data_IF_472834608691
#
_entry.id   IF_472834608691
#
_cell.length_a   1.000
_cell.length_b   1.000
_cell.length_c   1.000
_cell.angle_alpha   90.00
_cell.angle_beta   90.00
_cell.angle_gamma   90.00
#
_symmetry.space_group_name_H-M   'P 1'
#
loop_
_entity.id
_entity.type
_entity.pdbx_description
1 polymer ?
#
# COMPACT_ATOMS: atom_id res chain seq x y z
N UNK A 1 -12.78 19.46 -3.93
CA UNK A 1 -13.24 19.95 -2.78
C UNK A 1 -12.40 19.79 -1.70
N UNK A 2 -11.82 21.15 -1.30
CA UNK A 2 -11.04 21.15 -0.04
C UNK A 2 -11.05 20.14 0.81
N UNK A 3 -10.11 18.89 1.34
CA UNK A 3 -10.03 18.53 2.31
C UNK A 3 -10.42 19.04 3.49
N UNK A 4 -11.62 17.94 4.69
CA UNK A 4 -11.88 18.67 5.41
C UNK A 4 -11.13 18.55 6.74
N UNK A 5 -10.68 19.08 7.33
CA UNK A 5 -9.64 19.18 8.80
C UNK A 5 -9.58 17.43 9.39
N UNK A 6 -10.53 16.92 9.19
CA UNK A 6 -11.15 15.56 9.61
C UNK A 6 -9.91 14.49 8.45
N UNK A 7 -10.40 14.78 6.90
CA UNK A 7 -9.63 13.87 6.13
C UNK A 7 -8.14 14.35 6.26
N UNK A 8 -7.63 15.44 6.54
CA UNK A 8 -6.58 15.74 6.68
C UNK A 8 -5.59 15.15 7.89
N UNK A 9 -6.36 14.93 9.08
CA UNK A 9 -6.12 14.47 9.99
C UNK A 9 -5.23 13.01 9.90
N UNK A 10 -6.80 12.02 9.43
CA UNK A 10 -6.35 10.78 9.10
C UNK A 10 -5.24 10.95 8.25
N UNK A 11 -5.23 11.44 7.00
CA UNK A 11 -4.14 10.84 6.10
C UNK A 11 -2.85 11.73 6.78
N UNK A 12 -2.86 12.62 7.47
CA UNK A 12 -1.00 12.28 8.23
C UNK A 12 -1.36 11.27 9.45
N UNK A 13 -1.87 11.24 10.13
CA UNK A 13 -1.82 9.68 10.94
C UNK A 13 -1.38 8.66 10.23
N UNK A 14 -1.99 8.09 8.77
CA UNK A 14 -1.71 7.24 8.07
C UNK A 14 -0.42 7.18 7.83
N UNK A 15 0.01 8.48 7.22
CA UNK A 15 1.17 8.16 6.72
C UNK A 15 2.57 8.42 7.69
N UNK A 16 1.90 8.98 8.80
CA UNK A 16 3.18 8.31 10.00
C UNK A 16 3.30 7.33 10.50
N UNK A 17 2.27 6.75 9.84
CA UNK A 17 2.20 4.94 10.93
C UNK A 17 3.16 4.36 9.30
N UNK A 18 3.02 4.96 7.96
CA UNK A 18 3.20 4.19 6.92
C UNK A 18 5.02 4.88 7.06
N UNK A 19 5.14 5.74 7.06
CA UNK A 19 6.57 5.88 7.56
C UNK A 19 7.12 5.57 8.63
N UNK A 20 6.41 4.99 9.76
CA UNK A 20 7.55 4.04 11.07
C UNK A 20 7.56 4.82 12.08
N UNK A 21 6.74 6.21 11.97
CA UNK A 21 6.75 7.41 13.20
C UNK A 21 6.41 6.55 14.46
N UNK A 22 4.88 6.13 14.31
CA UNK A 22 4.25 4.88 14.78
C UNK A 22 4.83 3.17 14.77
N UNK A 23 4.87 2.76 15.93
CA UNK A 23 5.16 1.38 15.77
C UNK A 23 3.94 0.35 15.69
N UNK A 24 3.59 -0.88 14.89
CA UNK A 24 2.98 -1.83 15.90
C UNK A 24 2.49 -2.15 17.06
N UNK A 25 1.49 -2.04 17.58
CA UNK A 25 1.30 -2.07 19.11
C UNK A 25 1.64 -1.00 19.66
N UNK A 26 2.15 0.57 19.40
CA UNK A 26 1.78 1.28 20.06
C UNK A 26 0.62 1.96 20.24
N UNK A 27 0.99 2.46 21.56
CA UNK A 27 -0.77 3.26 21.89
C UNK A 27 -0.45 4.71 21.55
N UNK A 28 -1.35 5.34 21.27
CA UNK A 28 -1.65 6.26 20.64
C UNK A 28 -2.50 7.58 21.66
N UNK A 29 -1.48 8.43 22.32
CA UNK A 29 -1.99 8.96 23.11
C UNK A 29 -2.69 10.43 22.37
N UNK A 30 -4.00 10.28 22.89
CA UNK A 30 -5.36 11.12 22.18
C UNK A 30 -4.99 12.83 22.17
N UNK A 31 -4.70 13.30 23.67
CA UNK A 31 -3.98 14.11 24.34
C UNK A 31 -2.73 14.81 23.38
N UNK A 32 -1.71 14.03 22.91
CA UNK A 32 -0.33 14.27 22.36
C UNK A 32 -0.90 14.57 21.03
N UNK A 33 -1.88 13.57 20.14
CA UNK A 33 -1.90 13.89 19.14
C UNK A 33 -3.01 15.53 18.81
N UNK A 34 -3.68 15.62 19.66
CA UNK A 34 -4.20 16.66 19.40
C UNK A 34 -3.57 18.04 19.27
N UNK A 35 -2.76 17.60 20.49
CA UNK A 35 -1.91 19.01 20.49
C UNK A 35 -1.07 19.21 18.92
N UNK A 36 -0.11 17.79 19.02
CA UNK A 36 0.47 17.99 17.44
C UNK A 36 -0.15 17.75 16.15
N UNK A 37 -1.49 18.09 16.04
CA UNK A 37 -2.31 18.00 14.43
C UNK A 37 -2.99 19.11 14.89
N UNK A 38 -3.20 20.13 16.10
CA UNK A 38 -4.18 21.31 16.08
C UNK A 38 -5.56 20.99 15.93
N UNK A 39 -6.09 20.48 16.66
CA UNK A 39 -7.72 19.64 16.64
C UNK A 39 -7.97 19.11 17.62
N UNK A 40 -9.55 19.49 17.52
CA UNK A 40 -9.96 18.99 18.33
C UNK A 40 -10.16 17.89 18.91
N UNK A 41 -10.64 16.63 20.12
CA UNK A 41 -10.77 15.63 20.38
C UNK A 41 -11.86 14.73 19.84
N UNK A 42 -12.90 15.63 19.32
CA UNK A 42 -14.31 15.05 18.30
C UNK A 42 -13.28 14.90 16.99
N UNK A 43 -12.63 15.55 16.73
CA UNK A 43 -12.12 15.51 15.23
C UNK A 43 -11.04 14.28 15.12
N UNK A 44 -10.38 14.00 16.05
CA UNK A 44 -9.42 13.38 16.20
C UNK A 44 -10.14 11.60 16.71
N UNK A 45 -11.18 11.86 16.93
CA UNK A 45 -11.89 10.79 17.43
C UNK A 45 -12.40 10.05 16.50
N UNK A 46 -12.73 10.68 15.10
CA UNK A 46 -13.33 10.19 13.93
C UNK A 46 -12.45 10.38 13.14
N UNK A 47 -11.22 10.53 13.14
CA UNK A 47 -9.84 10.29 12.31
C UNK A 47 -9.89 8.93 12.76
N UNK A 48 -9.38 8.67 14.10
CA UNK A 48 -9.19 7.25 14.40
C UNK A 48 -10.17 6.49 14.23
N UNK A 49 -11.82 6.42 14.25
CA UNK A 49 -12.64 5.25 13.56
C UNK A 49 -12.18 5.02 11.84
N UNK A 50 -11.57 6.28 11.20
CA UNK A 50 -11.31 5.80 9.63
C UNK A 50 -10.56 5.28 9.70
N UNK A 51 -9.33 5.51 10.75
CA UNK A 51 -8.48 4.29 10.20
C UNK A 51 -8.38 3.02 11.09
N UNK A 52 -9.65 2.90 11.90
CA UNK A 52 -9.82 1.81 12.52
C UNK A 52 -10.69 0.94 11.25
N UNK A 53 -10.94 1.44 10.35
CA UNK A 53 -12.29 0.83 9.48
C UNK A 53 -11.27 0.18 8.66
N UNK A 54 -9.85 1.12 7.82
CA UNK A 54 -8.82 0.85 7.40
C UNK A 54 -7.79 -0.61 7.80
N UNK A 55 -8.35 -0.94 9.45
CA UNK A 55 -7.80 -1.81 9.92
C UNK A 55 -6.11 -1.31 10.25
N UNK A 56 -5.67 -0.07 10.23
CA UNK A 56 -4.50 0.37 10.92
C UNK A 56 -4.22 0.74 11.96
N UNK A 57 -5.43 0.91 13.22
CA UNK A 57 -5.95 1.09 13.97
C UNK A 57 -6.37 0.51 15.06
N UNK A 58 -6.19 -0.17 15.93
CA UNK A 58 -7.06 -0.45 17.23
C UNK A 58 -7.97 0.00 17.82
N UNK A 59 -9.08 0.40 18.38
CA UNK A 59 -9.74 0.75 19.00
C UNK A 59 -10.08 -0.61 20.45
N UNK A 60 -9.54 -0.34 21.48
CA UNK A 60 -9.72 -1.19 22.65
C UNK A 60 -10.53 -0.24 23.95
N UNK A 61 -11.86 -0.78 24.11
CA UNK A 61 -12.14 -0.11 25.61
C UNK A 61 -11.61 -0.07 26.77
N UNK A 62 -11.27 1.16 27.03
CA UNK A 62 -10.17 1.37 28.23
C UNK A 62 -9.27 1.26 28.02
N UNK A 63 -8.93 1.10 27.16
CA UNK A 63 -6.78 0.85 26.70
C UNK A 63 -6.39 2.40 25.90
N UNK A 64 -7.84 2.59 25.01
CA UNK A 64 -7.40 3.69 23.89
C UNK A 64 -7.27 3.10 22.47
N UNK A 65 -6.34 4.34 21.79
CA UNK A 65 -6.13 3.56 20.28
C UNK A 65 -4.68 3.09 20.25
N UNK A 66 -4.81 2.08 19.66
CA UNK A 66 -2.90 1.84 19.24
C UNK A 66 -3.15 1.43 17.81
N UNK A 67 -1.90 1.22 17.48
CA UNK A 67 -1.47 1.41 15.75
C UNK A 67 -1.67 -0.23 15.99
N UNK A 68 -2.52 -0.78 14.77
CA UNK A 68 -2.67 -2.55 14.55
C UNK A 68 -1.75 -2.85 14.21
N UNK A 69 -1.51 -4.23 14.75
CA UNK A 69 -0.11 -5.17 14.47
C UNK A 69 -1.10 -6.35 13.11
N UNK A 70 -0.32 -6.13 13.04
CA UNK A 70 -0.83 -7.37 11.05
C UNK A 70 0.37 -8.72 11.84
N UNK A 71 -0.34 -10.13 12.45
CA UNK A 71 0.65 -10.78 12.41
C UNK A 71 1.17 -11.80 10.81
N UNK A 72 2.05 -12.13 10.97
CA UNK A 72 2.29 -12.78 9.95
C UNK A 72 1.92 -13.48 9.46
N UNK A 73 0.96 -14.92 9.92
CA UNK A 73 -0.27 -15.46 9.30
C UNK A 73 -1.41 -14.87 8.42
N UNK A 74 -1.83 -13.26 9.08
CA UNK A 74 -2.77 -12.33 8.32
C UNK A 74 -2.18 -12.01 7.43
N UNK A 75 -0.51 -11.49 7.26
CA UNK A 75 0.22 -10.78 6.36
C UNK A 75 0.22 -11.52 4.92
N UNK A 76 1.22 -13.17 5.40
CA UNK A 76 0.90 -14.34 4.47
C UNK A 76 -0.80 -14.49 3.64
N UNK A 77 -2.40 -14.97 4.08
CA UNK A 77 -2.63 -14.21 3.54
C UNK A 77 -3.43 -13.27 2.91
N UNK A 78 -3.41 -11.93 3.34
CA UNK A 78 -2.90 -10.81 2.36
C UNK A 78 -2.23 -10.91 1.33
N UNK A 79 -1.23 -11.39 1.19
CA UNK A 79 -0.35 -11.27 -0.09
C UNK A 79 -0.85 -12.17 -1.03
N UNK A 80 -1.42 -13.61 -0.50
CA UNK A 80 -2.35 -14.54 -1.56
C UNK A 80 -3.33 -14.01 -2.35
N UNK A 81 -4.08 -13.40 -1.48
CA UNK A 81 -5.43 -12.64 -2.05
C UNK A 81 -4.92 -11.60 -2.91
N UNK A 82 -3.61 -10.98 -2.51
CA UNK A 82 -3.44 -9.68 -3.56
C UNK A 82 -3.03 -10.42 -5.01
N UNK A 83 -2.19 -11.42 -4.55
CA UNK A 83 -1.29 -12.38 -5.75
C UNK A 83 -2.70 -12.93 -7.06
N UNK A 84 -3.71 -13.22 -6.15
CA UNK A 84 -5.08 -13.35 -6.83
C UNK A 84 -5.43 -12.18 -7.90
N UNK A 85 -5.96 -11.06 -7.10
CA UNK A 85 -6.65 -9.98 -7.23
C UNK A 85 -5.75 -9.32 -8.48
N UNK A 86 -4.47 -9.03 -7.73
CA UNK A 86 -3.80 -7.83 -8.49
C UNK A 86 -3.29 -8.91 -9.94
N UNK A 87 -2.85 -10.13 -10.37
CA UNK A 87 -2.74 -10.88 -11.06
C UNK A 87 -3.72 -11.12 -12.12
N UNK A 88 -5.62 -11.34 -11.50
CA UNK A 88 -6.29 -11.17 -12.45
C UNK A 88 -6.63 -9.64 -12.91
N UNK A 89 -6.09 -8.67 -12.36
CA UNK A 89 -6.58 -7.27 -12.72
C UNK A 89 -5.18 -6.44 -13.53
N UNK A 90 -4.25 -7.15 -13.85
CA UNK A 90 -3.06 -7.26 -14.49
C UNK A 90 -3.21 -7.90 -15.98
N UNK A 91 -3.94 -9.33 -15.90
CA UNK A 91 -4.73 -10.01 -17.19
C UNK A 91 -5.93 -9.08 -17.83
N UNK A 92 -6.55 -8.75 -17.28
CA UNK A 92 -7.72 -8.13 -18.03
C UNK A 92 -6.84 -6.38 -18.52
N UNK A 93 -6.39 -5.78 -17.56
CA UNK A 93 -5.71 -4.92 -17.56
C UNK A 93 -4.89 -4.49 -19.15
N UNK A 94 -4.18 -5.87 -19.43
CA UNK A 94 -3.33 -6.18 -20.59
C UNK A 94 -4.49 -5.67 -22.04
N UNK A 95 -5.37 -6.14 -22.25
CA UNK A 95 -6.07 -5.63 -23.56
C UNK A 95 -6.95 -4.72 -23.22
N UNK A 96 -7.44 -4.07 -22.32
CA UNK A 96 -8.07 -3.22 -21.98
C UNK A 96 -7.78 -1.80 -21.54
N UNK A 97 -6.35 -1.57 -21.13
CA UNK A 97 -5.66 -0.42 -21.36
C UNK A 97 -5.41 0.65 -21.90
N UNK A 98 -6.36 1.79 -22.08
CA UNK A 98 -5.54 3.37 -23.21
C UNK A 98 -4.35 3.46 -23.19
N UNK A 99 -4.16 4.23 -24.01
CA UNK A 99 -2.81 4.87 -24.41
C UNK A 99 -2.49 6.15 -23.20
N UNK A 100 -3.85 6.51 -22.40
CA UNK A 100 -3.33 7.70 -21.09
C UNK A 100 -3.11 6.82 -19.96
N UNK A 101 -4.03 5.80 -19.46
CA UNK A 101 -3.35 5.01 -18.42
C UNK A 101 -2.07 4.18 -18.47
N UNK A 102 -1.98 4.27 -19.78
CA UNK A 102 -0.25 3.26 -19.88
C UNK A 102 1.14 4.65 -19.61
N UNK A 103 0.23 5.60 -20.04
CA UNK A 103 1.59 7.06 -20.46
C UNK A 103 1.02 7.15 -18.59
N UNK A 104 0.15 6.94 -17.41
CA UNK A 104 0.64 7.42 -16.49
C UNK A 104 1.06 5.86 -15.53
N UNK A 105 0.88 5.05 -16.32
CA UNK A 105 1.74 4.08 -14.99
C UNK A 105 3.29 4.38 -15.43
N UNK A 106 3.50 4.37 -17.02
CA UNK A 106 5.10 5.00 -17.03
C UNK A 106 5.83 6.30 -16.32
N UNK A 107 4.81 7.26 -16.08
CA UNK A 107 5.16 8.33 -15.35
C UNK A 107 5.26 7.82 -13.75
N UNK A 108 4.34 7.00 -13.46
CA UNK A 108 4.81 6.78 -11.92
C UNK A 108 5.43 5.39 -11.64
N UNK A 109 6.41 5.00 -12.71
CA UNK A 109 7.71 4.12 -12.58
C UNK A 109 8.86 5.28 -12.56
N UNK A 110 8.79 5.63 -13.60
CA UNK A 110 9.87 7.02 -13.22
C UNK A 110 9.59 7.45 -11.86
N UNK A 111 8.88 8.01 -11.50
CA UNK A 111 8.70 9.16 -10.03
C UNK A 111 8.88 7.83 -9.28
N UNK A 112 8.72 6.22 -9.49
CA UNK A 112 9.13 5.43 -8.14
C UNK A 112 10.95 5.19 -7.54
N UNK A 113 11.46 5.31 -9.44
CA UNK A 113 13.06 5.06 -9.68
C UNK A 113 13.70 6.62 -9.28
N UNK A 114 12.93 7.76 -9.34
CA UNK A 114 13.74 8.80 -8.68
C UNK A 114 13.80 8.71 -7.23
N UNK A 115 12.24 8.08 -6.39
CA UNK A 115 11.93 8.01 -5.10
C UNK A 115 12.74 7.09 -4.74
N UNK A 116 13.45 6.04 -5.60
CA UNK A 116 14.18 5.05 -5.32
C UNK A 116 15.63 5.81 -5.00
N UNK A 117 16.31 6.22 -5.93
CA UNK A 117 17.27 7.74 -6.05
C UNK A 117 17.75 8.17 -4.58
N UNK A 118 16.49 9.23 -4.40
CA UNK A 118 16.51 10.07 -3.30
C UNK A 118 16.41 9.43 -1.73
N UNK A 119 16.21 7.85 -1.94
CA UNK A 119 15.85 7.24 -0.86
C UNK A 119 14.32 7.67 0.16
N UNK A 120 13.55 7.83 -0.99
CA UNK A 120 12.23 8.57 -0.14
C UNK A 120 11.18 7.65 0.04
N UNK A 121 10.96 7.21 1.32
CA UNK A 121 9.84 6.51 1.11
C UNK A 121 8.28 6.70 0.80
N UNK A 122 8.17 7.83 1.10
CA UNK A 122 6.82 8.54 0.71
C UNK A 122 6.53 8.77 -0.95
N UNK A 123 7.31 9.19 -1.19
CA UNK A 123 7.64 9.07 -2.74
C UNK A 123 7.44 7.52 -3.94
N UNK A 124 8.25 6.75 -3.34
CA UNK A 124 7.67 4.58 -3.55
C UNK A 124 6.65 4.57 -3.43
N UNK A 125 5.98 4.87 -2.16
CA UNK A 125 4.68 4.48 -1.86
C UNK A 125 3.75 5.07 -2.67
N UNK A 126 3.77 6.19 -2.50
CA UNK A 126 2.51 7.39 -3.78
C UNK A 126 2.40 6.92 -5.11
N UNK A 127 4.04 6.96 -5.68
CA UNK A 127 4.17 6.56 -6.81
C UNK A 127 4.15 4.99 -7.60
N UNK A 128 3.91 4.25 -6.31
CA UNK A 128 3.41 3.08 -6.82
C UNK A 128 1.50 2.69 -6.74
N UNK A 129 1.27 3.88 -5.56
CA UNK A 129 -0.12 3.45 -5.23
C UNK A 129 -0.92 4.67 -6.74
N UNK A 130 0.12 5.35 -7.58
CA UNK A 130 -0.76 5.57 -9.21
C UNK A 130 -0.61 4.85 -9.86
N UNK A 131 0.51 3.87 -9.79
CA UNK A 131 0.77 2.56 -10.82
C UNK A 131 -0.31 1.38 -10.70
N UNK A 132 -0.19 1.39 -9.75
CA UNK A 132 -2.07 0.21 -9.22
C UNK A 132 -2.93 0.92 -9.72
N UNK A 133 -3.28 2.16 -9.33
CA UNK A 133 -4.99 2.56 -9.56
C UNK A 133 -4.88 2.97 -11.31
N UNK A 134 -4.06 3.23 -11.52
CA UNK A 134 -3.82 3.33 -13.86
C UNK A 134 -4.22 1.98 -13.99
N UNK A 135 -3.53 0.85 -13.31
CA UNK A 135 -3.84 -0.54 -13.69
C UNK A 135 -5.56 -1.14 -13.50
N UNK A 136 -5.49 -0.63 -12.35
CA UNK A 136 -7.07 -1.62 -12.02
C UNK A 136 -8.05 -0.12 -12.45
N UNK A 137 -7.86 1.27 -13.01
CA UNK A 137 -8.91 1.75 -14.14
C UNK A 137 -9.10 0.96 -15.29
N UNK A 138 -7.70 0.52 -15.49
CA UNK A 138 -7.86 -0.25 -17.09
C UNK A 138 -8.75 -1.73 -17.09
N UNK A 139 -8.76 -2.56 -15.82
CA UNK A 139 -9.18 -3.68 -15.11
C UNK A 139 -10.54 -3.98 -15.80
N UNK A 140 -11.14 -2.83 -15.54
CA UNK A 140 -12.87 -2.65 -15.98
C UNK A 140 -13.71 -3.90 -15.28
N UNK A 141 -12.69 -3.87 -13.54
CA UNK A 141 -13.70 -4.78 -12.84
C UNK A 141 -13.57 -4.30 -11.50
N UNK A 142 -15.24 -3.58 -11.21
CA UNK A 142 -15.50 -2.65 -9.95
C UNK A 142 -15.37 -3.67 -9.05
N UNK A 143 -15.46 -4.60 -8.98
CA UNK A 143 -15.42 -5.90 -7.60
C UNK A 143 -13.78 -5.88 -7.32
N UNK A 144 -12.92 -6.38 -8.21
CA UNK A 144 -11.72 -6.45 -8.10
C UNK A 144 -11.39 -5.05 -7.55
N UNK A 145 -11.70 -3.81 -7.78
CA UNK A 145 -10.64 -2.73 -7.74
C UNK A 145 -11.85 -2.85 -6.06
N UNK A 146 -13.05 -2.68 -5.83
CA UNK A 146 -13.82 -2.72 -4.79
C UNK A 146 -12.90 -3.61 -3.35
N UNK A 147 -12.77 -4.78 -3.44
CA UNK A 147 -11.86 -5.93 -2.73
C UNK A 147 -10.51 -5.35 -2.26
N UNK A 148 -9.84 -4.68 -3.71
CA UNK A 148 -8.29 -4.06 -3.15
C UNK A 148 -7.88 -2.87 -2.49
N UNK A 149 -9.11 -2.02 -2.54
CA UNK A 149 -9.84 -0.86 -2.24
C UNK A 149 -9.78 -0.92 -0.85
N UNK A 150 -10.65 -2.18 0.24
CA UNK A 150 -10.79 -2.73 1.27
C UNK A 150 -9.12 -2.66 1.53
N UNK A 151 -8.66 -3.57 1.17
CA UNK A 151 -7.22 -4.15 1.33
C UNK A 151 -6.12 -2.65 1.22
N UNK A 152 -6.62 -1.79 1.19
CA UNK A 152 -4.91 -0.69 0.47
C UNK A 152 -4.06 -0.48 1.81
N UNK A 153 -4.66 0.06 2.84
CA UNK A 153 -4.19 0.61 4.13
C UNK A 153 -2.68 -0.90 4.26
N UNK A 154 -4.11 -1.64 4.57
CA UNK A 154 -2.82 -3.16 4.94
C UNK A 154 -1.93 -3.27 3.45
N UNK A 155 -2.41 -3.60 2.72
CA UNK A 155 -1.35 -3.15 1.29
C UNK A 155 -0.47 -2.74 1.71
N UNK A 156 -0.29 -1.38 2.16
CA UNK A 156 0.47 -0.19 1.85
C UNK A 156 1.48 -0.18 2.80
N UNK A 157 0.92 -0.94 4.42
CA UNK A 157 1.50 -0.67 5.58
C UNK A 157 2.74 -2.16 4.93
N UNK A 158 2.26 -3.16 4.09
CA UNK A 158 2.84 -4.07 4.37
C UNK A 158 4.21 -3.90 3.16
N UNK A 159 3.87 -3.37 1.69
CA UNK A 159 5.03 -3.11 1.26
C UNK A 159 5.92 -1.85 1.82
N UNK A 160 5.16 -0.49 3.03
CA UNK A 160 6.25 -0.07 3.31
C UNK A 160 7.21 -0.98 4.24
N UNK A 161 7.26 -2.34 5.30
CA UNK A 161 7.56 -3.06 5.67
C UNK A 161 8.92 -3.58 4.84
N UNK A 162 7.87 -4.45 3.59
CA UNK A 162 9.10 -5.20 2.66
C UNK A 162 9.76 -3.79 1.36
N UNK A 163 10.04 -2.97 1.56
CA UNK A 163 10.92 -1.78 1.58
C UNK A 163 12.04 -1.63 2.21
N UNK A 164 11.62 -1.77 3.45
CA UNK A 164 12.62 -1.80 4.43
C UNK A 164 13.89 -2.62 3.99
N UNK A 165 13.83 -3.84 3.34
CA UNK A 165 15.03 -4.46 3.27
C UNK A 165 15.77 -3.96 1.79
N UNK A 166 17.25 -4.10 2.57
CA UNK A 166 18.12 -2.95 1.40
C UNK A 166 17.98 -3.92 0.27
N UNK A 167 18.14 -3.20 -1.17
CA UNK A 167 18.00 -3.10 -2.27
C UNK A 167 16.61 -4.08 -2.98
N UNK A 168 15.85 -4.17 -1.97
CA UNK A 168 14.01 -4.01 -2.44
C UNK A 168 13.35 -3.48 -3.52
N UNK A 169 13.90 -1.83 -2.86
CA UNK A 169 13.15 -0.80 -3.96
C UNK A 169 13.59 -0.93 -5.29
N UNK A 170 14.91 -1.39 -5.42
CA UNK A 170 15.60 -1.41 -6.75
C UNK A 170 14.62 -2.82 -7.89
N UNK A 171 14.77 -3.77 -6.40
CA UNK A 171 14.50 -5.33 -7.69
C UNK A 171 12.79 -4.92 -7.53
N UNK A 172 11.84 -4.24 -6.91
CA UNK A 172 10.59 -3.67 -6.80
C UNK A 172 10.54 -2.62 -8.50
N UNK A 173 11.57 -1.97 -8.55
CA UNK A 173 11.12 -1.06 -9.96
C UNK A 173 11.35 -1.97 -11.31
N UNK A 174 12.35 -2.55 -11.15
CA UNK A 174 12.49 -4.08 -12.39
C UNK A 174 11.41 -4.55 -12.29
N UNK A 175 10.57 -5.24 -11.33
CA UNK A 175 9.55 -6.30 -11.27
C UNK A 175 7.98 -5.19 -11.94
N UNK A 176 8.01 -3.43 -11.35
CA UNK A 176 6.46 -2.99 -11.96
C UNK A 176 7.71 -2.78 -13.82
N UNK A 177 8.78 -3.08 -14.14
CA UNK A 177 9.06 -2.60 -15.32
C UNK A 177 8.52 -3.59 -16.37
N UNK A 178 8.88 -5.03 -16.02
CA UNK A 178 8.38 -6.01 -16.52
C UNK A 178 7.07 -6.16 -16.78
N UNK A 179 6.54 -5.97 -15.82
CA UNK A 179 4.79 -5.30 -15.40
C UNK A 179 4.54 -4.73 -16.70
N UNK A 180 4.78 -3.56 -16.27
CA UNK A 180 4.59 -2.65 -17.58
C UNK A 180 4.77 -3.04 -19.01
N UNK A 181 5.69 -3.51 -19.00
CA UNK A 181 6.46 -4.31 -20.47
C UNK A 181 5.31 -5.27 -21.08
N UNK A 182 5.35 -6.30 -20.23
CA UNK A 182 3.97 -6.88 -20.90
C UNK A 182 2.50 -5.84 -21.19
N UNK A 183 2.10 -5.34 -20.05
CA UNK A 183 1.08 -4.94 -20.73
C UNK A 183 1.11 -3.65 -22.11
N UNK A 184 2.08 -3.19 -22.02
CA UNK A 184 2.27 -2.38 -23.64
C UNK A 184 2.15 -3.34 -24.88
N UNK A 185 2.88 -4.42 -24.64
CA UNK A 185 3.07 -5.39 -25.23
C UNK A 185 1.43 -6.95 -25.40
N UNK A 186 0.78 -5.92 -24.45
CA UNK A 186 -0.99 -6.61 -24.55
C UNK A 186 -0.75 -7.98 -23.82
N UNK A 187 0.53 -8.51 -23.75
CA UNK A 187 0.17 -9.99 -23.12
C UNK A 187 -0.05 -9.79 -21.71
N UNK A 188 -0.84 -10.88 -22.22
CA UNK A 188 -2.25 -10.91 -20.84
C UNK A 188 -1.99 -11.97 -19.88
N UNK A 189 -1.16 -13.01 -20.14
CA UNK A 189 -0.34 -13.96 -19.68
C UNK A 189 0.89 -13.27 -18.77
N UNK A 190 1.07 -12.92 -19.33
CA UNK A 190 2.53 -12.34 -18.96
C UNK A 190 2.66 -11.40 -18.55
N UNK A 191 1.39 -10.18 -18.54
CA UNK A 191 1.43 -9.30 -17.00
C UNK A 191 0.41 -9.78 -15.89
N UNK A 192 -0.41 -10.95 -15.74
CA UNK A 192 -0.42 -12.08 -14.63
C UNK A 192 0.70 -12.75 -14.19
N UNK A 193 1.75 -13.13 -14.74
CA UNK A 193 2.30 -13.96 -14.16
C UNK A 193 3.28 -12.85 -13.17
N UNK A 194 4.06 -11.91 -13.97
CA UNK A 194 4.77 -10.68 -13.86
C UNK A 194 3.90 -9.79 -12.27
N UNK A 195 2.97 -9.66 -12.61
CA UNK A 195 1.60 -9.37 -11.05
C UNK A 195 2.68 -10.02 -10.24
N UNK A 196 2.00 -11.70 -10.55
CA UNK A 196 1.70 -12.50 -9.12
C UNK A 196 3.59 -12.42 -8.71
N UNK A 197 4.58 -12.76 -9.69
CA UNK A 197 5.84 -12.67 -8.76
C UNK A 197 6.28 -11.12 -8.78
N UNK A 198 5.83 -10.35 -8.54
CA UNK A 198 6.15 -9.12 -7.62
C UNK A 198 4.97 -8.99 -6.47
N UNK A 199 4.22 -9.82 -6.26
CA UNK A 199 3.72 -9.62 -4.71
C UNK A 199 4.29 -11.24 -3.92
N UNK A 200 4.34 -12.60 -4.42
CA UNK A 200 5.46 -13.15 -4.23
C UNK A 200 6.70 -12.52 -3.83
N UNK A 201 7.17 -12.27 -4.43
CA UNK A 201 9.19 -11.15 -3.91
C UNK A 201 9.07 -10.25 -2.81
N UNK A 202 7.82 -9.72 -2.91
CA UNK A 202 7.13 -8.46 -1.84
C UNK A 202 6.52 -9.28 -0.87
N UNK A 203 6.39 -10.05 -0.53
CA UNK A 203 6.02 -11.20 0.51
C UNK A 203 7.16 -11.87 1.22
N UNK A 204 7.93 -12.53 0.38
CA UNK A 204 9.23 -13.04 0.86
C UNK A 204 10.02 -11.68 1.20
N UNK A 205 10.36 -10.52 0.69
CA UNK A 205 11.12 -9.70 1.84
C UNK A 205 10.48 -8.94 2.91
N UNK A 206 8.80 -8.81 3.24
CA UNK A 206 8.23 -8.37 4.00
C UNK A 206 8.41 -9.57 5.26
N UNK A 207 8.37 -10.74 5.04
CA UNK A 207 8.97 -11.64 5.87
C UNK A 207 10.25 -11.40 6.89
N UNK A 208 11.15 -11.06 6.30
CA UNK A 208 12.80 -10.78 6.85
C UNK A 208 12.56 -9.56 7.45
N UNK A 209 11.26 -8.88 7.84
CA UNK A 209 11.06 -7.90 8.01
C UNK A 209 10.27 -7.80 9.56
N UNK A 210 9.73 -9.05 9.69
CA UNK A 210 8.41 -9.48 10.44
C UNK A 210 9.48 -9.88 12.14
N UNK A 211 9.22 -9.70 13.41
CA UNK A 211 9.81 -9.90 14.14
C UNK A 211 9.68 -11.28 14.87
N UNK A 212 10.60 -12.33 14.71
CA UNK A 212 9.78 -13.12 15.41
C UNK A 212 9.86 -14.86 14.01
N UNK A 213 9.86 -14.35 12.95
CA UNK A 213 9.63 -15.31 11.84
C UNK A 213 11.03 -15.17 11.15
N UNK A 214 11.58 -16.61 11.71
CA UNK A 214 13.34 -17.04 11.54
C UNK A 214 12.78 -17.74 9.38
N UNK A 215 13.90 -17.18 9.09
CA UNK A 215 14.11 -17.76 7.22
C UNK A 215 13.96 -18.99 7.47
N UNK A 216 12.80 -19.84 6.63
CA UNK A 216 13.47 -20.68 6.46
C UNK A 216 14.70 -21.20 5.37
#
# INVERSE_FOLDING_TARGET
>A
MPKTVLHLAAENLRQAIFNGVFQPGERLVEADLCSRLDISRASLREALRILAAEKLITLVPNRGPSVASISWAEAEEIYDVRAMLEGEAAFRAATRLDAGALREMRAALVEFERAVARRDPAGRLGATARFYDAMLGGCESAVIAELLQGLVARITFLRARSMQRAGRARESAGELRRLLACLEARDASGARAAAIDHVHRACAAARAAFPGVRAA
#
